data_IF_707077710422
#
_entry.id   IF_707077710422
#
_cell.length_a   1.000
_cell.length_b   1.000
_cell.length_c   1.000
_cell.angle_alpha   90.00
_cell.angle_beta   90.00
_cell.angle_gamma   90.00
#
_symmetry.space_group_name_H-M   'P 1'
#
loop_
_entity.id
_entity.type
_entity.pdbx_description
1 polymer ?
#
# COMPACT_ATOMS: atom_id res chain seq x y z
N UNK A 1 45.79 46.41 -25.63
CA UNK A 1 44.65 47.01 -25.84
C UNK A 1 43.48 46.68 -25.78
N UNK A 2 42.76 47.98 -25.27
CA UNK A 2 40.62 47.58 -26.11
C UNK A 2 40.23 46.00 -24.95
N UNK A 3 39.14 45.90 -24.64
CA UNK A 3 38.25 47.30 -24.09
C UNK A 3 37.14 46.47 -23.80
N UNK A 4 36.28 46.66 -22.38
CA UNK A 4 34.97 46.36 -22.48
C UNK A 4 34.61 45.58 -21.34
N UNK A 5 33.50 46.17 -20.73
CA UNK A 5 32.32 45.70 -20.02
C UNK A 5 31.31 46.80 -20.87
N UNK A 6 30.19 46.34 -20.85
CA UNK A 6 29.00 46.43 -19.91
C UNK A 6 28.21 45.25 -19.98
N UNK A 7 27.33 45.52 -18.55
CA UNK A 7 26.11 45.55 -18.34
C UNK A 7 24.65 44.94 -18.47
N UNK A 8 23.64 44.99 -17.69
CA UNK A 8 22.40 44.10 -17.97
C UNK A 8 22.28 43.43 -18.30
N UNK A 9 21.10 42.01 -17.65
CA UNK A 9 19.74 41.64 -18.16
C UNK A 9 19.53 41.27 -16.15
N UNK A 10 19.03 42.17 -15.42
CA UNK A 10 18.45 41.45 -14.58
C UNK A 10 16.77 41.97 -14.78
N UNK A 11 15.96 41.06 -15.25
CA UNK A 11 14.26 41.55 -15.29
C UNK A 11 13.91 40.17 -16.54
N UNK A 12 13.71 38.94 -15.63
CA UNK A 12 12.72 37.99 -15.81
C UNK A 12 12.20 37.23 -15.21
N UNK A 13 11.06 36.78 -14.27
CA UNK A 13 10.64 35.73 -13.88
C UNK A 13 10.49 35.98 -12.02
N UNK A 14 10.75 37.76 -11.49
CA UNK A 14 9.39 37.60 -10.63
C UNK A 14 8.44 37.21 -11.17
N UNK A 15 7.79 36.16 -10.94
CA UNK A 15 6.39 35.36 -10.94
C UNK A 15 6.56 33.51 -10.46
N UNK A 16 6.26 33.63 -9.49
CA UNK A 16 5.51 32.21 -9.53
C UNK A 16 5.46 31.90 -7.94
N UNK A 17 5.30 33.01 -7.39
CA UNK A 17 4.47 33.24 -5.67
C UNK A 17 3.58 32.84 -5.96
N UNK A 18 2.97 31.54 -6.30
CA UNK A 18 1.67 31.12 -5.78
C UNK A 18 1.56 29.61 -5.56
N UNK A 19 2.47 28.90 -4.45
CA UNK A 19 2.59 27.49 -4.27
C UNK A 19 1.01 27.31 -3.89
N UNK A 20 0.46 26.82 -4.90
CA UNK A 20 -0.82 25.82 -4.78
C UNK A 20 -0.26 24.71 -3.68
N UNK A 21 -0.68 24.73 -2.47
CA UNK A 21 -1.17 23.64 -1.80
C UNK A 21 -1.88 22.83 -2.33
N UNK A 22 -2.34 22.57 -3.43
CA UNK A 22 -3.17 21.06 -3.18
C UNK A 22 -2.35 20.13 -3.79
N UNK A 23 -2.57 19.07 -2.72
CA UNK A 23 -1.52 17.64 -3.10
C UNK A 23 -2.24 17.51 -4.89
N UNK A 24 -1.12 17.15 -5.55
CA UNK A 24 -1.50 17.69 -6.97
C UNK A 24 -1.48 16.10 -7.64
N UNK A 25 -2.95 15.43 -7.90
CA UNK A 25 -2.92 14.10 -8.57
C UNK A 25 -2.04 13.82 -9.12
N UNK A 26 -1.14 14.38 -10.34
CA UNK A 26 -0.19 14.22 -11.03
C UNK A 26 0.91 13.35 -10.59
N UNK A 27 1.12 14.11 -9.05
CA UNK A 27 2.66 13.72 -8.12
C UNK A 27 1.82 12.14 -7.22
N UNK A 28 0.76 12.24 -7.35
CA UNK A 28 -0.04 10.33 -6.84
C UNK A 28 -0.11 9.25 -7.81
N UNK A 29 -0.59 9.90 -9.02
CA UNK A 29 -0.20 9.64 -10.32
C UNK A 29 1.25 8.78 -11.02
N UNK A 30 1.82 9.83 -10.66
CA UNK A 30 3.27 9.47 -10.74
C UNK A 30 4.42 8.45 -9.85
N UNK A 31 3.85 8.92 -8.53
CA UNK A 31 4.07 8.05 -8.12
C UNK A 31 3.66 6.32 -7.84
N UNK A 32 2.52 6.00 -8.44
CA UNK A 32 1.66 5.12 -9.00
C UNK A 32 1.90 4.67 -10.03
N UNK A 33 2.76 5.08 -11.12
CA UNK A 33 2.92 4.75 -12.36
C UNK A 33 4.78 4.45 -12.71
N UNK A 34 5.38 5.35 -11.48
CA UNK A 34 6.82 5.01 -11.26
C UNK A 34 7.15 3.48 -10.94
N UNK A 35 6.36 2.81 -10.03
CA UNK A 35 6.00 1.49 -10.00
C UNK A 35 6.81 0.39 -11.06
N UNK A 36 6.53 0.88 -12.66
CA UNK A 36 5.82 -0.10 -13.64
C UNK A 36 7.06 -0.85 -14.43
N UNK A 37 8.55 -0.07 -14.30
CA UNK A 37 9.36 -0.43 -15.14
C UNK A 37 10.83 -1.56 -15.37
N UNK A 38 10.05 -2.75 -15.11
CA UNK A 38 11.14 -4.22 -14.87
C UNK A 38 11.02 -5.22 -13.59
N UNK A 39 10.03 -6.18 -13.66
CA UNK A 39 10.42 -7.48 -13.20
C UNK A 39 10.47 -7.24 -11.71
N UNK A 40 9.56 -7.26 -10.92
CA UNK A 40 8.95 -7.85 -10.21
C UNK A 40 7.29 -7.57 -10.06
N UNK A 41 6.42 -6.90 -10.86
CA UNK A 41 5.63 -5.85 -10.54
C UNK A 41 3.87 -6.60 -10.70
N UNK A 42 4.00 -7.87 -11.67
CA UNK A 42 2.41 -8.12 -11.84
C UNK A 42 1.42 -7.64 -10.54
N UNK A 43 1.78 -8.20 -9.60
CA UNK A 43 1.10 -7.96 -8.42
C UNK A 43 0.54 -6.47 -7.81
N UNK A 44 1.63 -5.71 -8.11
CA UNK A 44 1.84 -4.38 -7.50
C UNK A 44 0.96 -3.40 -8.75
N UNK A 45 1.16 -4.01 -10.13
CA UNK A 45 -0.16 -3.64 -11.11
C UNK A 45 -1.37 -3.83 -10.97
N UNK A 46 -1.72 -5.28 -10.49
CA UNK A 46 -2.99 -5.71 -10.61
C UNK A 46 -3.97 -4.69 -8.85
N UNK A 47 -2.90 -4.64 -7.93
CA UNK A 47 -3.17 -4.30 -6.98
C UNK A 47 -3.55 -3.08 -6.75
N UNK A 48 -2.64 -1.99 -7.83
CA UNK A 48 -3.24 -0.75 -8.20
C UNK A 48 -4.26 -0.75 -8.54
N UNK A 49 -4.47 -1.97 -9.73
CA UNK A 49 -6.00 -1.38 -10.64
C UNK A 49 -7.13 -1.73 -9.89
N UNK A 50 -7.12 -2.92 -8.54
CA UNK A 50 -7.78 -3.47 -8.14
C UNK A 50 -8.19 -2.27 -7.03
N UNK A 51 -7.26 -1.61 -6.87
CA UNK A 51 -7.55 -0.70 -5.76
C UNK A 51 -8.85 0.66 -6.40
N UNK A 52 -7.98 1.22 -7.59
CA UNK A 52 -8.95 1.70 -8.91
C UNK A 52 -10.67 1.45 -8.49
N UNK A 53 -10.27 0.19 -9.64
CA UNK A 53 -11.56 -0.09 -9.47
C UNK A 53 -12.38 -0.21 -8.03
N UNK A 54 -11.95 -0.45 -6.74
CA UNK A 54 -12.58 -0.53 -5.55
C UNK A 54 -13.46 0.63 -5.30
N UNK A 55 -12.46 1.93 -5.52
CA UNK A 55 -12.75 3.81 -5.25
C UNK A 55 -13.77 3.73 -6.12
N UNK A 56 -13.65 3.10 -7.95
CA UNK A 56 -14.89 3.53 -8.59
C UNK A 56 -16.75 3.36 -8.21
N UNK A 57 -16.02 1.71 -8.21
CA UNK A 57 -17.21 1.31 -7.24
C UNK A 57 -17.89 1.68 -6.36
N UNK A 58 -16.95 2.37 -4.99
CA UNK A 58 -17.70 2.46 -3.96
C UNK A 58 -18.40 4.04 -4.33
N UNK A 59 -17.65 5.19 -5.38
CA UNK A 59 -18.28 6.08 -5.57
C UNK A 59 -19.47 5.98 -6.14
N UNK A 60 -19.78 4.86 -7.18
CA UNK A 60 -21.09 4.91 -7.72
C UNK A 60 -22.22 4.58 -6.84
N UNK A 61 -21.56 3.37 -5.68
CA UNK A 61 -22.31 2.44 -4.60
C UNK A 61 -23.36 3.75 -3.25
N UNK A 62 -22.03 4.93 -3.07
CA UNK A 62 -23.06 5.50 -2.40
C UNK A 62 -23.60 6.80 -2.99
N UNK A 63 -23.76 6.93 -4.09
CA UNK A 63 -25.08 8.08 -4.99
C UNK A 63 -26.27 7.35 -5.10
N UNK A 64 -26.21 5.70 -5.52
CA UNK A 64 -26.75 5.14 -6.31
C UNK A 64 -27.86 3.99 -5.82
N UNK A 65 -26.84 3.88 -4.74
CA UNK A 65 -27.67 2.61 -3.70
C UNK A 65 -27.93 2.89 -2.45
N UNK A 66 -26.81 3.37 -1.83
CA UNK A 66 -27.05 3.90 -0.30
C UNK A 66 -27.68 5.31 -0.12
N UNK A 67 -27.44 5.80 -1.10
CA UNK A 67 -27.81 7.61 -0.71
C UNK A 67 -29.85 7.59 -0.20
N UNK A 68 -30.48 7.00 -0.38
CA UNK A 68 -31.83 6.75 -0.03
C UNK A 68 -32.18 5.76 1.36
N UNK A 69 -30.90 5.08 1.64
CA UNK A 69 -31.43 3.75 2.48
C UNK A 69 -32.03 3.85 3.58
N UNK A 70 -32.13 5.20 4.51
CA UNK A 70 -33.04 5.29 5.72
C UNK A 70 -34.03 5.86 5.39
N UNK A 71 -34.43 6.53 4.21
CA UNK A 71 -35.60 6.83 3.58
C UNK A 71 -36.59 5.82 2.83
N UNK A 72 -35.89 5.07 2.71
CA UNK A 72 -36.49 4.15 1.73
C UNK A 72 -36.78 2.58 2.45
N UNK A 73 -36.25 2.52 3.80
CA UNK A 73 -36.93 1.61 4.60
C UNK A 73 -37.65 1.61 5.57
N UNK A 74 -38.75 0.46 5.07
CA UNK A 74 -40.30 0.65 5.51
C UNK A 74 -41.03 -0.38 6.24
N UNK A 75 -41.43 -0.01 7.55
CA UNK A 75 -41.61 -1.31 8.06
C UNK A 75 -43.39 -1.45 8.33
N UNK A 76 -44.17 -2.35 8.22
CA UNK A 76 -45.17 -2.65 8.24
C UNK A 76 -46.47 -2.34 9.72
N UNK A 77 -45.88 -0.86 10.50
CA UNK A 77 -46.56 -0.24 11.48
C UNK A 77 -46.82 0.99 11.43
N UNK A 78 -47.55 1.74 11.85
CA UNK A 78 -48.47 3.07 12.03
C UNK A 78 -47.89 3.87 13.19
N UNK A 79 -46.61 2.74 14.07
CA UNK A 79 -46.62 3.32 15.18
C UNK A 79 -45.37 4.33 15.11
N UNK A 80 -45.44 5.71 15.49
CA UNK A 80 -43.87 6.20 15.28
C UNK A 80 -43.04 6.37 16.30
N UNK A 81 -41.83 5.88 14.98
CA UNK A 81 -40.36 5.96 15.86
C UNK A 81 -40.18 4.51 15.55
N UNK A 82 -41.01 3.41 15.39
CA UNK A 82 -40.47 2.03 15.22
C UNK A 82 -39.38 1.71 13.83
N UNK A 83 -39.74 2.42 13.12
CA UNK A 83 -38.97 2.34 11.65
C UNK A 83 -37.60 3.02 12.10
N UNK A 84 -37.34 3.98 12.93
CA UNK A 84 -35.68 4.08 13.11
C UNK A 84 -35.03 3.69 13.95
N UNK A 85 -35.59 3.03 14.86
CA UNK A 85 -34.75 2.07 15.95
C UNK A 85 -34.86 0.48 15.42
N UNK A 86 -35.42 0.22 14.56
CA UNK A 86 -35.58 -0.82 13.67
C UNK A 86 -34.40 -1.29 12.66
N UNK A 87 -34.22 0.60 11.84
CA UNK A 87 -33.09 0.42 10.60
C UNK A 87 -31.62 0.44 11.43
N UNK A 88 -31.71 1.23 12.98
CA UNK A 88 -30.72 1.43 13.32
C UNK A 88 -30.14 -0.01 14.01
N UNK A 89 -30.77 -1.03 14.22
CA UNK A 89 -30.90 -2.32 14.80
C UNK A 89 -29.92 -3.29 13.74
N UNK A 90 -30.74 -3.16 12.78
CA UNK A 90 -30.07 -3.63 11.61
C UNK A 90 -29.06 -3.71 10.68
N UNK A 91 -29.32 -1.89 10.49
CA UNK A 91 -28.13 -1.58 10.10
C UNK A 91 -27.15 -0.35 11.19
N UNK A 92 -26.44 -0.78 12.00
CA UNK A 92 -26.00 -0.13 13.19
C UNK A 92 -24.89 0.99 12.09
N UNK A 93 -24.28 0.28 11.11
CA UNK A 93 -23.26 1.39 10.45
C UNK A 93 -23.24 0.57 9.65
N UNK A 94 -23.59 1.67 8.14
CA UNK A 94 -23.90 1.28 6.63
C UNK A 94 -22.82 0.68 6.15
N UNK A 95 -23.15 -0.35 5.02
CA UNK A 95 -22.34 -1.35 4.33
C UNK A 95 -21.35 -0.09 3.75
N UNK A 96 -21.23 0.84 3.00
CA UNK A 96 -20.54 1.79 2.36
C UNK A 96 -19.59 2.75 3.32
N UNK A 97 -19.78 2.94 4.79
CA UNK A 97 -19.36 3.16 5.71
C UNK A 97 -18.64 2.30 5.91
N UNK A 98 -17.96 1.27 6.32
CA UNK A 98 -17.57 0.33 6.80
C UNK A 98 -16.44 0.00 5.39
N UNK A 99 -16.89 -0.10 4.20
CA UNK A 99 -15.58 0.19 3.20
C UNK A 99 -14.91 0.82 2.78
N UNK A 100 -15.31 2.59 2.94
CA UNK A 100 -14.83 3.53 3.02
C UNK A 100 -13.50 3.19 4.21
N UNK A 101 -14.22 3.04 5.43
CA UNK A 101 -13.24 2.41 5.90
C UNK A 101 -11.47 1.64 5.95
N UNK A 102 -12.55 0.36 5.28
CA UNK A 102 -11.74 -0.77 5.07
C UNK A 102 -10.74 -0.16 3.92
N UNK A 103 -11.12 0.75 2.98
CA UNK A 103 -9.96 1.46 1.88
C UNK A 103 -9.29 2.23 2.73
N UNK A 104 -9.45 2.98 3.65
CA UNK A 104 -8.09 4.16 4.54
C UNK A 104 -7.44 2.72 4.87
N UNK A 105 -7.65 2.24 5.99
CA UNK A 105 -6.85 1.53 6.61
C UNK A 105 -6.17 0.28 5.90
N UNK A 106 -6.15 -0.05 4.87
CA UNK A 106 -6.02 -0.88 3.79
C UNK A 106 -5.02 0.01 2.97
N UNK A 107 -4.88 1.28 2.64
CA UNK A 107 -3.84 2.31 1.69
C UNK A 107 -3.37 2.34 2.47
N UNK A 108 -3.35 3.01 4.04
CA UNK A 108 -2.56 3.86 5.31
C UNK A 108 -1.11 2.96 4.96
N UNK A 109 -1.17 1.68 5.54
CA UNK A 109 0.01 0.87 5.27
C UNK A 109 1.29 1.38 4.01
N UNK A 110 0.29 1.15 2.83
CA UNK A 110 0.82 1.53 1.23
C UNK A 110 1.68 2.99 1.31
N UNK A 111 0.45 4.17 1.42
CA UNK A 111 1.10 4.94 1.60
C UNK A 111 2.51 5.21 2.63
N UNK A 112 2.30 5.28 3.79
CA UNK A 112 3.14 4.97 4.23
C UNK A 112 4.71 4.57 4.10
N UNK A 113 4.59 3.58 3.09
CA UNK A 113 5.84 2.67 2.91
C UNK A 113 6.54 3.75 1.10
N UNK A 114 5.46 4.05 0.68
CA UNK A 114 5.47 4.83 -0.48
C UNK A 114 6.26 6.44 0.15
N UNK A 115 5.93 6.63 1.63
CA UNK A 115 6.40 7.81 1.47
C UNK A 115 7.81 7.55 2.45
N UNK A 116 7.82 6.46 2.93
CA UNK A 116 8.89 6.63 3.55
C UNK A 116 10.22 5.79 2.91
N UNK A 117 9.83 5.52 1.59
CA UNK A 117 10.81 5.31 -0.03
C UNK A 117 11.17 6.52 -0.10
N UNK A 118 9.99 7.46 -0.47
CA UNK A 118 10.77 9.00 -0.78
C UNK A 118 11.37 9.80 -0.39
N UNK A 119 11.29 9.73 1.05
CA UNK A 119 11.85 10.11 2.08
C UNK A 119 13.43 10.26 1.96
N UNK A 120 13.87 8.85 2.06
CA UNK A 120 14.82 8.31 2.18
C UNK A 120 15.80 9.07 0.99
N UNK A 121 14.89 8.49 -0.59
CA UNK A 121 15.55 8.69 -1.77
C UNK A 121 15.72 10.06 -1.48
N UNK A 122 15.09 10.96 -1.37
CA UNK A 122 15.12 12.58 -1.12
C UNK A 122 16.73 12.77 -0.58
N UNK A 123 16.48 12.22 1.01
CA UNK A 123 17.82 12.47 1.72
C UNK A 123 18.91 11.89 1.18
N UNK A 124 19.13 10.71 0.41
CA UNK A 124 20.61 10.41 -0.50
C UNK A 124 20.47 11.08 -1.18
N UNK A 125 19.15 11.94 -2.06
CA UNK A 125 19.91 12.83 -2.91
C UNK A 125 20.50 14.04 -2.39
N UNK A 126 20.15 14.75 -1.57
CA UNK A 126 20.47 16.16 -0.75
C UNK A 126 21.81 15.59 -0.37
N UNK A 127 22.25 14.27 0.00
CA UNK A 127 24.15 14.41 0.38
C UNK A 127 24.71 14.28 -0.21
N UNK A 128 24.58 13.18 -2.07
CA UNK A 128 25.54 13.63 -2.63
C UNK A 128 25.96 14.39 -3.36
N UNK A 129 24.70 15.64 -3.55
CA UNK A 129 24.79 16.71 -3.87
C UNK A 129 25.50 17.78 -3.05
N UNK A 130 25.35 17.71 -1.75
CA UNK A 130 26.32 18.23 -0.69
C UNK A 130 27.95 17.76 -0.47
N UNK A 131 27.93 16.11 -0.81
CA UNK A 131 29.13 15.37 -0.84
C UNK A 131 30.14 16.08 -2.39
N UNK A 132 29.69 16.39 -3.35
CA UNK A 132 30.47 16.58 -4.83
C UNK A 132 30.62 18.22 -4.92
N UNK A 133 29.86 19.31 -3.59
CA UNK A 133 30.44 20.58 -3.92
C UNK A 133 31.47 20.25 -2.41
N UNK A 134 32.07 19.08 -1.95
CA UNK A 134 32.88 19.67 -1.01
C UNK A 134 34.34 18.51 -2.11
N UNK A 135 33.96 17.84 -3.29
CA UNK A 135 35.39 17.39 -4.14
C UNK A 135 35.26 17.75 -5.02
N UNK A 136 34.92 19.05 -5.58
CA UNK A 136 35.03 20.20 -6.66
C UNK A 136 36.36 20.31 -7.21
N UNK A 137 37.58 19.51 -6.61
CA UNK A 137 38.57 20.41 -7.44
C UNK A 137 39.36 18.98 -8.29
N UNK A 138 38.63 17.78 -8.40
CA UNK A 138 39.09 17.18 -9.50
C UNK A 138 37.90 15.78 -9.96
N UNK A 139 37.26 16.75 -11.09
CA UNK A 139 36.37 15.52 -11.95
C UNK A 139 35.75 16.44 -12.92
N UNK A 140 35.94 16.34 -13.92
CA UNK A 140 34.79 16.51 -15.07
C UNK A 140 34.34 15.62 -15.79
N UNK A 141 33.03 15.01 -14.95
CA UNK A 141 32.16 13.88 -15.23
C UNK A 141 30.43 14.30 -14.66
N UNK A 142 29.79 14.09 -15.41
CA UNK A 142 28.63 14.54 -15.74
C UNK A 142 27.82 13.90 -14.77
N UNK A 143 27.09 14.70 -13.67
CA UNK A 143 26.25 14.35 -12.52
C UNK A 143 25.58 13.30 -12.96
N UNK A 144 24.41 13.50 -13.69
CA UNK A 144 23.68 12.73 -14.48
C UNK A 144 23.86 11.53 -14.82
N UNK A 145 24.71 11.28 -14.60
CA UNK A 145 25.28 9.83 -14.95
C UNK A 145 25.76 8.59 -13.73
N UNK A 146 26.32 9.59 -12.89
CA UNK A 146 26.15 9.08 -12.01
C UNK A 146 25.02 8.69 -10.43
N UNK A 147 23.90 9.92 -11.25
CA UNK A 147 22.62 9.45 -10.36
C UNK A 147 21.95 8.44 -10.74
N UNK A 148 21.87 7.85 -12.04
CA UNK A 148 21.27 6.77 -13.01
C UNK A 148 21.95 5.42 -12.70
N UNK A 149 23.26 5.58 -12.39
CA UNK A 149 24.17 4.72 -11.78
C UNK A 149 23.44 4.07 -10.76
N UNK A 150 23.53 5.08 -9.57
CA UNK A 150 22.95 5.01 -8.20
C UNK A 150 21.60 4.19 -8.16
N UNK A 151 20.78 5.00 -9.06
CA UNK A 151 19.42 4.17 -9.24
C UNK A 151 19.31 3.29 -9.72
N UNK A 152 19.97 2.65 -10.37
CA UNK A 152 20.81 1.19 -11.21
C UNK A 152 21.18 0.18 -10.44
N UNK A 153 22.13 0.49 -9.49
CA UNK A 153 22.48 -0.37 -8.07
C UNK A 153 21.28 -0.30 -7.43
N UNK A 154 20.22 -1.01 -7.86
CA UNK A 154 19.07 -1.95 -6.74
C UNK A 154 19.04 -1.76 -5.62
N UNK A 155 18.96 -0.65 -5.16
CA UNK A 155 18.69 -1.10 -3.68
C UNK A 155 18.50 -2.43 -3.32
N UNK A 156 19.58 -2.66 -2.45
CA UNK A 156 19.40 -4.13 -2.22
C UNK A 156 18.13 -3.91 -0.45
N UNK A 157 17.16 -4.63 -1.73
CA UNK A 157 16.07 -4.67 -0.08
C UNK A 157 16.74 -5.67 0.94
N UNK A 158 17.48 -4.75 2.22
CA UNK A 158 18.42 -5.65 2.65
C UNK A 158 18.08 -4.63 3.85
N UNK A 159 17.98 -5.51 4.83
CA UNK A 159 17.87 -4.95 6.28
C UNK A 159 16.39 -3.94 6.33
N UNK A 160 16.45 -3.09 7.05
CA UNK A 160 15.13 -2.28 7.78
C UNK A 160 14.25 -2.29 6.31
N UNK A 161 14.39 -1.95 4.97
CA UNK A 161 13.49 -1.32 3.78
C UNK A 161 12.49 -3.02 4.08
N UNK A 162 12.86 -4.04 4.19
CA UNK A 162 12.55 -5.51 3.70
C UNK A 162 11.48 -5.75 4.96
N UNK A 163 11.89 -5.32 6.30
CA UNK A 163 11.62 -5.23 7.12
C UNK A 163 10.14 -4.57 7.40
N UNK A 164 10.27 -3.07 6.85
CA UNK A 164 8.77 -2.19 7.08
C UNK A 164 8.19 -2.81 5.59
N UNK A 165 8.57 -3.06 4.55
CA UNK A 165 7.84 -3.61 3.29
C UNK A 165 7.13 -4.55 4.42
N UNK A 166 7.49 -5.74 4.71
CA UNK A 166 6.60 -7.17 5.38
C UNK A 166 6.14 -6.92 6.67
N UNK A 167 6.13 -5.92 7.30
CA UNK A 167 4.98 -5.59 8.24
C UNK A 167 3.78 -4.73 7.37
N UNK A 168 3.99 -3.77 6.86
CA UNK A 168 3.02 -3.23 5.72
C UNK A 168 2.06 -4.48 4.81
N UNK A 169 2.69 -5.52 4.27
CA UNK A 169 1.79 -6.11 3.71
C UNK A 169 1.12 -7.51 4.53
N UNK A 170 1.69 -7.52 6.15
CA UNK A 170 0.55 -8.24 7.27
C UNK A 170 -0.03 -7.37 7.26
N UNK A 171 0.13 -5.45 7.93
CA UNK A 171 -1.21 -5.14 8.33
C UNK A 171 -2.19 -4.77 7.65
N UNK A 172 -1.67 -5.03 6.37
CA UNK A 172 -3.06 -4.88 4.62
C UNK A 172 -3.90 -5.95 4.93
N UNK A 173 -3.22 -7.58 5.40
CA UNK A 173 -3.40 -8.49 5.27
C UNK A 173 -4.50 -8.80 6.42
N UNK A 174 -4.02 -8.56 7.28
CA UNK A 174 -4.93 -7.87 8.82
C UNK A 174 -5.79 -6.87 8.64
N UNK A 175 -6.30 -6.12 7.43
CA UNK A 175 -6.85 -5.10 7.61
C UNK A 175 -8.29 -5.48 7.01
N UNK A 176 -7.91 -6.39 5.33
CA UNK A 176 -8.42 -6.53 4.62
C UNK A 176 -9.53 -8.06 5.49
N UNK A 177 -8.18 -8.30 5.80
CA UNK A 177 -9.09 -9.80 6.59
C UNK A 177 -10.04 -9.73 7.46
N UNK A 178 -9.66 -8.41 8.85
CA UNK A 178 -10.38 -8.26 9.44
C UNK A 178 -11.90 -7.50 9.21
N UNK A 179 -12.03 -6.43 8.22
CA UNK A 179 -13.33 -5.37 7.93
C UNK A 179 -13.84 -6.81 7.23
N UNK A 180 -13.49 -7.65 6.26
CA UNK A 180 -14.15 -8.68 5.32
C UNK A 180 -14.89 -9.59 6.42
N UNK A 181 -14.39 -10.03 7.58
CA UNK A 181 -14.72 -10.93 8.50
C UNK A 181 -15.69 -9.74 9.55
N UNK A 182 -15.58 -8.80 9.67
CA UNK A 182 -16.77 -7.88 10.66
C UNK A 182 -17.56 -7.44 9.44
N UNK A 183 -17.58 -7.55 8.01
CA UNK A 183 -18.43 -7.30 7.30
C UNK A 183 -19.52 -8.32 7.51
N UNK A 184 -18.79 -9.71 6.99
CA UNK A 184 -19.32 -10.91 7.31
C UNK A 184 -20.04 -11.15 8.96
N UNK A 185 -19.88 -11.05 9.81
CA UNK A 185 -20.47 -11.40 11.08
C UNK A 185 -21.59 -9.98 11.09
N UNK A 186 -21.32 -8.61 10.90
CA UNK A 186 -22.02 -7.78 11.37
C UNK A 186 -23.73 -7.98 10.35
N UNK A 187 -23.44 -8.47 9.37
CA UNK A 187 -24.75 -8.63 8.19
C UNK A 187 -25.22 -10.08 8.17
N UNK A 188 -24.29 -11.01 8.90
CA UNK A 188 -25.00 -12.26 8.61
C UNK A 188 -24.88 -13.01 7.28
N UNK A 189 -23.37 -12.66 6.97
CA UNK A 189 -23.30 -12.75 5.40
C UNK A 189 -22.82 -12.21 4.50
N UNK A 190 -23.39 -12.36 2.98
CA UNK A 190 -23.16 -11.39 1.89
C UNK A 190 -24.22 -11.05 1.07
N UNK A 191 -25.52 -11.70 1.47
CA UNK A 191 -26.71 -11.90 1.28
C UNK A 191 -27.30 -10.71 2.06
N UNK A 192 -28.07 -9.81 1.48
CA UNK A 192 -29.21 -8.93 2.05
C UNK A 192 -30.53 -9.25 1.84
N UNK A 193 -31.21 -9.84 3.21
CA UNK A 193 -32.55 -10.44 3.08
C UNK A 193 -33.28 -9.08 2.69
N UNK A 194 -34.40 -9.63 2.13
CA UNK A 194 -35.46 -8.66 1.69
C UNK A 194 -36.50 -8.10 2.84
N UNK A 195 -37.13 -9.03 3.91
CA UNK A 195 -37.29 -8.31 4.78
C UNK A 195 -36.57 -9.24 6.07
N UNK A 196 -36.51 -7.91 6.97
CA UNK A 196 -36.18 -8.45 8.42
C UNK A 196 -37.49 -7.81 9.63
N UNK A 197 -37.24 -9.00 10.50
CA UNK A 197 -38.17 -8.88 11.68
C UNK A 197 -37.75 -8.48 13.07
N UNK A 198 -38.33 -7.47 12.90
CA UNK A 198 -37.93 -6.20 14.41
C UNK A 198 -38.90 -6.22 15.06
N UNK A 199 -38.53 -6.46 16.93
CA UNK A 199 -39.05 -6.31 18.06
C UNK A 199 -38.65 -5.12 18.83
N UNK A 200 -37.90 -4.25 18.46
CA UNK A 200 -37.26 -3.14 19.53
C UNK A 200 -38.27 -2.31 19.37
N UNK A 201 -38.18 -1.28 21.08
CA UNK A 201 -38.94 -0.41 21.48
C UNK A 201 -38.84 0.74 20.38
N UNK A 202 -39.87 1.44 20.11
CA UNK A 202 -41.23 1.37 20.36
C UNK A 202 -42.45 0.63 19.82
N UNK A 203 -42.03 -0.78 18.91
CA UNK A 203 -42.68 -1.20 18.24
C UNK A 203 -43.62 -1.86 19.40
N UNK A 204 -44.78 -2.03 18.21
CA UNK A 204 -45.72 -2.88 19.29
C UNK A 204 -45.71 -4.46 20.05
N UNK A 205 -45.14 -4.88 18.58
CA UNK A 205 -44.95 -6.19 18.58
C UNK A 205 -43.90 -6.60 17.72
N UNK A 206 -43.81 -7.90 17.36
CA UNK A 206 -42.45 -8.27 15.85
C UNK A 206 -43.49 -7.75 14.60
N UNK A 207 -42.81 -6.91 14.19
CA UNK A 207 -43.39 -5.90 12.70
C UNK A 207 -41.85 -6.74 11.67
N UNK A 208 -42.81 -6.56 10.33
CA UNK A 208 -42.16 -6.81 9.28
C UNK A 208 -41.29 -5.90 8.42
N UNK A 209 -40.32 -5.41 8.34
CA UNK A 209 -39.61 -4.40 8.03
C UNK A 209 -38.70 -4.87 6.68
N UNK A 210 -38.98 -4.14 5.37
CA UNK A 210 -38.45 -4.11 4.22
C UNK A 210 -37.40 -3.41 3.76
N UNK A 211 -36.43 -4.28 3.34
CA UNK A 211 -35.03 -3.24 2.96
C UNK A 211 -35.20 -3.08 1.37
N UNK A 212 -34.70 -1.64 1.04
CA UNK A 212 -34.39 -1.29 -0.04
C UNK A 212 -33.49 -1.94 -0.72
N UNK A 213 -33.92 -1.96 -1.94
CA UNK A 213 -33.35 -2.31 -3.51
C UNK A 213 -32.19 -3.43 -2.61
N UNK A 214 -32.35 -4.78 -1.87
CA UNK A 214 -31.56 -5.53 -1.42
C UNK A 214 -31.04 -6.29 -2.46
N UNK A 215 -31.19 -6.96 -3.91
CA UNK A 215 -31.09 -7.06 -4.51
C UNK A 215 -29.19 -6.33 -5.56
N UNK A 216 -29.91 -4.95 -5.20
CA UNK A 216 -28.32 -4.18 -5.68
C UNK A 216 -27.45 -3.68 -4.98
N UNK A 217 -27.81 -3.44 -3.73
CA UNK A 217 -26.95 -3.74 -2.36
C UNK A 217 -26.47 -4.77 -2.27
N UNK A 218 -26.64 -6.31 -2.58
CA UNK A 218 -26.22 -7.43 -2.75
C UNK A 218 -25.33 -8.11 -4.02
N UNK A 219 -25.44 -6.79 -4.79
CA UNK A 219 -24.64 -7.10 -5.94
C UNK A 219 -23.16 -6.39 -6.22
N UNK A 220 -23.38 -5.21 -5.82
CA UNK A 220 -22.34 -4.27 -5.41
C UNK A 220 -21.43 -5.18 -4.16
N UNK A 221 -22.22 -5.65 -2.93
CA UNK A 221 -21.83 -6.07 -1.94
C UNK A 221 -20.29 -7.69 -2.43
N UNK A 222 -21.31 -7.97 -3.27
CA UNK A 222 -20.27 -9.29 -3.85
C UNK A 222 -19.02 -9.26 -4.60
N UNK A 223 -19.36 -7.67 -5.42
CA UNK A 223 -18.40 -7.56 -6.24
C UNK A 223 -17.13 -7.08 -5.77
N UNK A 224 -17.56 -5.89 -4.33
CA UNK A 224 -16.44 -5.51 -3.41
C UNK A 224 -16.30 -6.63 -2.86
N UNK A 225 -16.53 -7.60 -2.16
CA UNK A 225 -15.98 -8.51 -1.27
C UNK A 225 -15.59 -9.67 -1.92
N UNK A 226 -15.69 -9.89 -4.02
CA UNK A 226 -14.49 -10.96 -4.86
C UNK A 226 -13.24 -9.61 -4.82
N UNK A 227 -13.50 -8.39 -5.53
CA UNK A 227 -12.35 -7.34 -5.54
C UNK A 227 -11.17 -7.65 -4.11
N UNK A 228 -11.85 -7.86 -2.97
CA UNK A 228 -11.03 -7.96 -1.23
C UNK A 228 -10.35 -9.31 -1.58
N UNK A 229 -11.16 -10.39 -1.81
CA UNK A 229 -10.48 -11.16 -2.00
C UNK A 229 -9.64 -11.78 -2.83
N UNK A 230 -9.48 -11.13 -4.18
CA UNK A 230 -8.43 -11.72 -4.78
C UNK A 230 -7.64 -10.32 -4.77
N UNK A 231 -7.48 -8.97 -4.28
CA UNK A 231 -6.28 -8.43 -3.17
C UNK A 231 -5.67 -9.03 -1.66
N UNK A 232 -6.52 -9.69 -1.35
CA UNK A 232 -5.82 -10.90 0.22
C UNK A 232 -5.30 -11.83 -0.63
N UNK A 233 -5.60 -12.16 -1.70
CA UNK A 233 -4.49 -13.38 -2.48
C UNK A 233 -3.62 -12.94 -3.00
N UNK A 234 -3.39 -11.62 -3.84
CA UNK A 234 -2.53 -10.82 -4.44
C UNK A 234 -1.27 -10.59 -3.11
N UNK A 235 -1.82 -10.09 -2.17
CA UNK A 235 -1.00 -9.37 -0.88
C UNK A 235 0.23 -10.51 -0.13
N UNK A 236 -1.25 -11.57 -0.14
CA UNK A 236 -0.35 -13.42 0.65
C UNK A 236 0.40 -13.68 -0.66
N UNK A 237 0.02 -13.67 -2.03
CA UNK A 237 1.32 -14.47 -2.85
C UNK A 237 2.81 -13.63 -2.80
N UNK A 238 2.28 -12.37 -2.56
CA UNK A 238 3.33 -11.12 -2.46
C UNK A 238 4.13 -11.41 -1.35
N UNK A 239 4.15 -11.71 -0.06
CA UNK A 239 4.31 -11.78 0.82
C UNK A 239 5.32 -13.08 1.32
N UNK A 240 4.12 -14.16 0.22
CA UNK A 240 4.81 -15.53 0.13
C UNK A 240 6.27 -15.67 -0.35
N UNK A 241 5.90 -15.14 -1.45
CA UNK A 241 7.18 -14.76 -2.09
C UNK A 241 8.60 -14.02 -1.23
N UNK A 242 8.19 -13.62 -0.77
CA UNK A 242 9.16 -12.62 0.06
C UNK A 242 10.16 -13.23 1.07
N UNK A 243 8.83 -13.87 1.83
CA UNK A 243 9.40 -14.99 2.74
C UNK A 243 10.43 -16.37 1.96
N UNK A 244 10.23 -16.82 0.93
CA UNK A 244 10.85 -17.55 0.34
C UNK A 244 12.21 -17.45 -0.34
N UNK A 245 11.93 -15.92 -1.08
CA UNK A 245 13.25 -15.24 -1.48
C UNK A 245 14.07 -14.93 -0.22
N UNK A 246 13.63 -14.70 1.45
CA UNK A 246 14.66 -14.42 2.10
C UNK A 246 15.27 -15.97 2.82
N UNK A 247 14.20 -16.98 2.78
CA UNK A 247 14.50 -18.44 3.22
C UNK A 247 15.80 -18.65 2.20
N UNK A 248 15.53 -19.19 1.21
CA UNK A 248 16.51 -19.03 0.07
C UNK A 248 18.11 -18.29 0.01
N UNK A 249 18.15 -16.98 0.30
CA UNK A 249 19.14 -16.49 0.45
C UNK A 249 19.64 -16.53 2.13
N UNK A 250 18.76 -17.25 2.96
CA UNK A 250 19.80 -17.75 4.34
C UNK A 250 20.30 -18.96 4.09
N UNK A 251 19.81 -20.20 3.87
CA UNK A 251 20.11 -20.90 3.31
C UNK A 251 21.63 -21.06 2.25
N UNK A 252 21.09 -20.19 1.05
CA UNK A 252 22.89 -20.11 0.46
C UNK A 252 23.90 -19.34 1.15
N UNK A 253 23.80 -18.32 2.03
CA UNK A 253 24.76 -17.86 2.69
C UNK A 253 25.72 -18.86 3.97
N UNK A 254 24.53 -19.83 4.46
CA UNK A 254 25.18 -20.75 5.20
C UNK A 254 26.03 -21.72 4.65
N UNK A 255 25.77 -21.99 3.76
CA UNK A 255 26.57 -22.95 2.41
C UNK A 255 27.62 -22.26 2.03
N UNK A 256 27.85 -21.48 1.55
CA UNK A 256 29.23 -20.15 1.55
C UNK A 256 30.06 -20.31 2.88
N UNK A 257 29.36 -19.79 4.19
CA UNK A 257 30.03 -19.97 5.08
C UNK A 257 30.42 -21.22 5.64
N UNK A 258 29.95 -22.27 5.61
CA UNK A 258 30.05 -23.28 5.69
C UNK A 258 31.50 -24.32 4.61
N UNK A 259 31.35 -23.97 3.45
CA UNK A 259 32.70 -24.14 2.93
C UNK A 259 33.72 -23.25 3.24
N UNK A 260 34.09 -21.91 3.62
CA UNK A 260 34.48 -20.92 3.42
C UNK A 260 35.54 -21.25 4.75
N UNK A 261 34.88 -21.55 6.29
CA UNK A 261 35.19 -22.19 7.44
C UNK A 261 35.70 -23.47 6.85
N UNK A 262 35.71 -24.41 6.17
CA UNK A 262 35.90 -25.61 5.41
C UNK A 262 37.69 -24.88 4.99
N UNK A 263 37.52 -24.37 3.61
CA UNK A 263 38.47 -24.27 3.25
C UNK A 263 39.98 -23.52 4.06
N UNK A 264 39.21 -22.46 4.94
CA UNK A 264 40.13 -21.75 6.16
C UNK A 264 40.91 -23.27 6.74
N UNK A 265 40.20 -23.83 7.45
CA UNK A 265 40.83 -24.72 8.53
C UNK A 265 41.64 -25.60 7.75
N UNK A 266 41.37 -26.02 6.55
CA UNK A 266 42.26 -26.60 5.31
C UNK A 266 43.81 -25.92 5.52
N UNK A 267 43.97 -24.35 4.89
CA UNK A 267 44.77 -23.59 5.02
C UNK A 267 45.79 -23.60 6.26
N UNK A 268 45.32 -23.58 7.42
CA UNK A 268 45.61 -23.45 8.28
C UNK A 268 46.49 -24.80 8.74
N UNK A 269 45.93 -26.47 8.42
CA UNK A 269 46.90 -27.59 8.85
C UNK A 269 47.71 -27.61 7.89
N UNK A 270 47.66 -27.11 6.33
CA UNK A 270 48.67 -27.06 5.71
C UNK A 270 49.94 -26.25 6.34
N UNK A 271 49.60 -25.18 6.50
CA UNK A 271 50.58 -24.32 7.33
C UNK A 271 51.25 -24.68 8.19
N UNK A 272 50.99 -25.83 9.28
CA UNK A 272 51.02 -26.42 10.38
C UNK A 272 52.73 -27.69 9.88
N UNK A 273 51.95 -28.63 9.02
CA UNK A 273 52.57 -29.65 7.99
C UNK A 273 53.53 -28.81 7.68
N UNK A 274 54.05 -27.81 6.87
CA UNK A 274 54.71 -27.19 6.16
C UNK A 274 56.05 -26.88 7.12
N UNK A 275 55.48 -26.37 8.36
CA UNK A 275 56.64 -25.82 9.17
C UNK A 275 57.00 -27.05 10.27
N UNK A 276 56.33 -28.07 10.34
CA UNK A 276 57.31 -29.39 10.70
C UNK A 276 57.83 -30.02 10.13
N UNK A 277 57.65 -29.96 8.28
CA UNK A 277 58.52 -30.68 7.33
C UNK A 277 60.00 -29.59 6.43
N UNK A 278 60.28 -28.51 7.28
CA UNK A 278 61.15 -27.44 7.23
C UNK A 278 61.98 -27.60 8.68
N UNK A 279 61.71 -28.50 9.71
CA UNK A 279 62.60 -28.68 11.00
C UNK A 279 62.75 -29.77 11.27
N UNK A 280 63.07 -30.70 10.22
CA UNK A 280 63.74 -31.50 10.15
C UNK A 280 65.16 -31.54 8.97
#
# INVERSE_FOLDING_TARGET
>A
MQHGCPDDVEYFHANNLTADTRMSWPVLYAQIVGANRHSTSLGKVWLSVLFIFRVMVLVVAAESVWGDEQSDFTCNTLQPGCENVCYDQFFPVSHIRLWCLQLVFVSTPALLVAMYVAYRNHSDKKRLLQGSGRAGFRSNKDPDEDLETLKRRRLPIAGALWWTYACSLVFRLLFEGGFMYALYVVYDGFQMPRLVQCDQWPCPNLVDCFISRPTEKTIFTVFMATASSICMVLNMAELAYLVAKAVTRSLGGQKERKTCRKSSRERMQNKTNQKLFVST
#
